data_IF_626055368236
#
_entry.id   IF_626055368236
#
_cell.length_a   1.000
_cell.length_b   1.000
_cell.length_c   1.000
_cell.angle_alpha   90.00
_cell.angle_beta   90.00
_cell.angle_gamma   90.00
#
_symmetry.space_group_name_H-M   'P 1'
#
loop_
_entity.id
_entity.type
_entity.pdbx_description
1 polymer ?
#
# COMPACT_ATOMS: atom_id res chain seq x y z
N UNK A 1 -0.45 6.69 17.02
CA UNK A 1 -1.22 5.65 16.24
C UNK A 1 -2.14 5.96 14.87
N UNK A 2 -3.10 6.88 14.82
CA UNK A 2 -4.56 7.28 14.35
C UNK A 2 -3.66 7.94 13.33
N UNK A 3 -2.93 9.44 12.96
CA UNK A 3 -2.18 8.84 11.79
C UNK A 3 -1.59 8.14 11.03
N UNK A 4 -1.03 7.34 11.22
CA UNK A 4 -0.53 6.30 10.49
C UNK A 4 -1.36 5.32 10.01
N UNK A 5 -2.54 4.63 10.81
CA UNK A 5 -3.56 4.26 10.27
C UNK A 5 -4.48 4.79 8.93
N UNK A 6 -4.90 6.16 9.23
CA UNK A 6 -5.57 6.64 8.52
C UNK A 6 -4.66 6.63 7.33
N UNK A 7 -3.46 7.01 7.50
CA UNK A 7 -2.30 7.09 5.96
C UNK A 7 -2.21 5.70 5.26
N UNK A 8 -2.31 4.57 6.49
CA UNK A 8 -2.55 3.19 5.44
C UNK A 8 -3.80 2.71 5.42
N UNK A 9 -4.38 2.69 5.48
CA UNK A 9 -5.60 2.06 5.60
C UNK A 9 -5.93 1.93 4.00
N UNK A 10 -6.12 2.95 3.55
CA UNK A 10 -6.42 3.27 1.58
C UNK A 10 -5.34 2.39 0.88
N UNK A 11 -4.01 2.90 1.23
CA UNK A 11 -3.06 2.41 0.41
C UNK A 11 -3.06 0.78 0.28
N UNK A 12 -2.56 -0.13 1.32
CA UNK A 12 -2.75 -1.15 1.80
C UNK A 12 -3.75 -2.03 1.07
N UNK A 13 -4.87 -1.56 1.22
CA UNK A 13 -5.88 -2.02 -0.51
C UNK A 13 -5.29 -1.72 -1.67
N UNK A 14 -4.74 -0.47 -2.01
CA UNK A 14 -4.07 -0.53 -3.29
C UNK A 14 -2.94 -1.25 -3.60
N UNK A 15 -2.09 -1.10 -2.59
CA UNK A 15 -1.02 -2.06 -2.79
C UNK A 15 -1.30 -3.61 -2.89
N UNK A 16 -2.33 -4.01 -2.09
CA UNK A 16 -2.74 -5.80 -2.21
C UNK A 16 -3.56 -5.72 -3.61
N UNK A 17 -4.48 -4.79 -4.13
CA UNK A 17 -4.67 -5.01 -5.55
C UNK A 17 -3.45 -5.16 -6.85
N UNK A 18 -2.42 -4.29 -5.98
CA UNK A 18 -1.31 -4.46 -7.08
C UNK A 18 -0.73 -5.74 -7.36
N UNK A 19 -0.82 -6.28 -5.46
CA UNK A 19 0.09 -7.67 -5.67
C UNK A 19 -0.36 -8.96 -6.33
N UNK A 20 -1.84 -8.66 -6.10
CA UNK A 20 -2.72 -9.74 -7.21
C UNK A 20 -2.55 -9.95 -8.45
N UNK A 21 -2.11 -8.73 -9.02
CA UNK A 21 -1.84 -8.39 -10.53
C UNK A 21 -0.35 -9.07 -10.95
N UNK A 22 0.62 -9.60 -10.32
CA UNK A 22 1.96 -9.89 -10.01
C UNK A 22 1.65 -11.44 -10.16
N UNK A 23 2.51 -12.35 -11.04
CA UNK A 23 2.77 -13.54 -10.91
C UNK A 23 2.74 -14.48 -9.69
N UNK A 24 3.61 -13.90 -8.74
CA UNK A 24 4.04 -14.30 -7.05
C UNK A 24 2.46 -14.03 -6.26
N UNK A 25 1.87 -13.23 -6.88
CA UNK A 25 0.19 -12.63 -6.12
C UNK A 25 0.66 -12.17 -4.50
N UNK A 26 1.92 -11.82 -4.32
CA UNK A 26 2.87 -11.33 -3.28
C UNK A 26 3.51 -9.64 -3.22
N UNK A 27 3.53 -9.46 -2.27
CA UNK A 27 3.90 -8.03 -2.02
C UNK A 27 5.75 -8.14 -1.64
N UNK A 28 5.97 -9.19 -1.61
CA UNK A 28 8.02 -9.78 -1.46
C UNK A 28 8.57 -9.05 -2.48
N UNK A 29 8.07 -9.31 -3.63
CA UNK A 29 8.64 -8.36 -5.07
C UNK A 29 8.25 -7.51 -5.60
N UNK A 30 7.32 -6.53 -4.57
CA UNK A 30 6.59 -5.06 -5.00
C UNK A 30 7.38 -4.15 -4.33
N UNK A 31 7.78 -2.94 -5.63
CA UNK A 31 8.75 -1.61 -5.40
C UNK A 31 7.47 -1.00 -5.57
N UNK A 32 8.03 0.13 -4.65
CA UNK A 32 7.65 1.49 -4.19
C UNK A 32 7.15 2.48 -6.01
N UNK A 33 8.12 2.10 -6.75
CA UNK A 33 8.10 2.61 -8.15
C UNK A 33 6.60 1.93 -8.58
N UNK A 34 6.36 0.82 -8.39
CA UNK A 34 4.98 0.38 -9.11
C UNK A 34 3.67 0.31 -8.11
N UNK A 35 3.74 0.96 -6.92
CA UNK A 35 2.64 1.02 -6.11
C UNK A 35 2.80 2.52 -6.98
N UNK A 36 3.86 3.46 -7.03
CA UNK A 36 3.37 4.53 -7.63
C UNK A 36 2.84 5.08 -9.29
N UNK A 37 2.81 3.86 -9.96
CA UNK A 37 2.23 4.00 -10.81
C UNK A 37 1.01 3.68 -10.99
N UNK A 38 0.43 2.39 -10.12
CA UNK A 38 -0.74 2.29 -9.34
C UNK A 38 -1.85 3.45 -8.69
N UNK A 39 -0.96 4.32 -8.24
CA UNK A 39 -1.42 5.55 -7.31
C UNK A 39 -2.17 6.21 -8.42
N UNK A 40 -1.41 6.83 -9.58
CA UNK A 40 -1.51 7.85 -10.47
C UNK A 40 -2.77 7.42 -11.32
N UNK A 41 -2.96 5.87 -11.52
CA UNK A 41 -3.44 5.16 -11.95
C UNK A 41 -5.11 5.23 -11.45
N UNK A 42 -5.89 6.47 -11.51
CA UNK A 42 -7.16 6.48 -10.57
C UNK A 42 -8.22 5.39 -11.14
N UNK A 43 -8.43 4.78 -12.45
CA UNK A 43 -9.28 3.43 -12.70
C UNK A 43 -8.75 2.27 -11.81
N UNK A 44 -7.48 1.55 -11.52
CA UNK A 44 -6.97 1.30 -10.52
C UNK A 44 -7.33 1.16 -8.90
N UNK A 45 -7.68 -0.04 -8.68
CA UNK A 45 -8.60 -0.31 -7.54
C UNK A 45 -9.21 1.18 -6.74
N UNK A 46 -10.37 1.40 -7.88
CA UNK A 46 -10.86 2.98 -7.74
C UNK A 46 -11.63 2.81 -6.85
N UNK A 47 -11.85 2.25 -5.30
CA UNK A 47 -12.31 1.62 -4.41
C UNK A 47 -11.28 2.73 -3.49
N UNK A 48 -10.04 2.84 -3.69
CA UNK A 48 -9.01 3.39 -2.38
C UNK A 48 -9.06 4.84 -3.10
N UNK A 49 -9.44 5.66 -2.01
CA UNK A 49 -9.05 7.13 -2.03
C UNK A 49 -7.71 7.67 -2.15
N UNK A 50 -7.24 7.96 -3.69
CA UNK A 50 -6.35 8.91 -3.81
C UNK A 50 -5.77 10.15 -3.02
N UNK A 51 -6.70 10.75 -2.42
CA UNK A 51 -7.07 12.27 -1.63
C UNK A 51 -6.75 11.59 -0.47
N UNK A 52 -7.07 10.45 -0.13
CA UNK A 52 -6.87 9.79 1.65
C UNK A 52 -5.69 9.38 1.54
N UNK A 53 -5.19 9.10 0.82
CA UNK A 53 -3.29 8.13 0.63
C UNK A 53 -2.58 9.84 1.03
N UNK A 54 -3.12 10.69 0.06
CA UNK A 54 -2.02 11.96 0.01
C UNK A 54 -2.30 12.71 1.29
N UNK A 55 -3.43 13.01 1.92
CA UNK A 55 -3.24 13.27 3.21
C UNK A 55 -2.92 12.86 4.16
N UNK A 56 -2.59 11.61 4.18
CA UNK A 56 -1.88 10.44 5.28
C UNK A 56 -0.86 10.93 5.21
N UNK A 57 -0.28 11.42 3.92
CA UNK A 57 1.34 11.62 4.00
C UNK A 57 1.85 12.75 4.22
N UNK A 58 0.88 13.97 4.06
CA UNK A 58 0.58 15.55 4.63
C UNK A 58 0.73 15.19 6.25
N UNK A 59 -0.26 14.65 7.12
CA UNK A 59 -0.30 14.51 7.90
C UNK A 59 1.02 14.00 9.17
N UNK A 60 1.68 12.92 8.07
CA UNK A 60 2.93 12.33 8.65
C UNK A 60 3.92 13.35 8.37
N UNK A 61 4.27 14.48 7.65
CA UNK A 61 5.31 15.06 6.66
C UNK A 61 6.20 13.81 6.16
N UNK A 62 5.34 13.47 5.69
CA UNK A 62 6.19 12.21 4.78
C UNK A 62 5.83 12.27 2.92
N UNK A 63 6.92 11.92 2.15
CA UNK A 63 6.79 12.41 1.04
C UNK A 63 6.04 10.82 0.56
N UNK A 64 5.39 10.83 -0.50
CA UNK A 64 4.20 9.69 -0.78
C UNK A 64 5.23 8.36 -1.12
N UNK A 65 6.41 8.78 -1.70
CA UNK A 65 7.39 7.74 -1.97
C UNK A 65 7.64 6.95 -0.55
N UNK A 66 8.22 7.62 0.78
CA UNK A 66 7.99 7.04 1.88
C UNK A 66 7.33 6.33 2.75
N UNK A 67 5.92 7.16 2.14
CA UNK A 67 4.84 5.90 3.06
C UNK A 67 4.38 4.83 1.79
N UNK A 68 4.74 4.63 0.90
CA UNK A 68 4.58 3.67 -0.23
C UNK A 68 5.76 2.56 -0.02
N UNK A 69 6.87 2.78 0.22
CA UNK A 69 7.98 2.04 0.63
C UNK A 69 7.49 1.42 2.08
N UNK A 70 7.77 2.82 3.58
CA UNK A 70 6.99 2.00 4.42
C UNK A 70 6.08 0.89 4.47
N UNK A 71 5.05 1.45 3.88
CA UNK A 71 3.80 0.25 3.82
C UNK A 71 4.51 -1.29 3.41
N UNK A 72 4.94 -1.15 2.37
CA UNK A 72 5.45 -2.85 1.34
C UNK A 72 6.04 -2.97 2.53
N UNK A 73 7.37 -2.40 3.12
CA UNK A 73 8.07 -3.40 4.28
C UNK A 73 7.40 -3.52 5.20
N UNK A 74 6.58 -2.97 6.24
CA UNK A 74 5.35 -3.48 6.76
C UNK A 74 4.90 -4.60 6.61
N UNK A 75 3.91 -4.34 5.31
CA UNK A 75 2.92 -5.49 4.57
C UNK A 75 4.31 -6.80 4.54
N UNK A 76 5.51 -6.96 3.93
CA UNK A 76 6.18 -8.01 3.83
C UNK A 76 6.47 -8.56 5.11
N UNK A 77 6.52 -8.26 5.77
CA UNK A 77 7.20 -8.49 7.48
C UNK A 77 6.14 -9.38 8.42
N UNK A 78 4.76 -9.00 7.33
CA UNK A 78 3.75 -9.53 8.11
C UNK A 78 2.81 -11.18 7.19
N UNK A 79 3.07 -11.00 5.83
CA UNK A 79 2.78 -11.42 4.72
C UNK A 79 2.71 -12.71 5.14
N UNK A 80 3.20 -13.42 5.31
CA UNK A 80 3.31 -15.20 5.68
C UNK A 80 2.71 -15.32 6.73
N UNK A 81 2.61 -14.54 7.96
CA UNK A 81 2.22 -15.09 9.19
C UNK A 81 0.39 -14.64 8.73
N UNK A 82 0.32 -13.89 8.28
CA UNK A 82 -1.46 -13.19 7.78
C UNK A 82 -2.03 -14.61 6.84
N UNK A 83 -0.72 -15.10 5.76
CA UNK A 83 -1.47 -16.21 5.02
C UNK A 83 -1.77 -17.61 5.92
N UNK A 84 -0.65 -17.64 6.55
CA UNK A 84 -0.69 -18.74 7.88
C UNK A 84 -2.14 -18.56 8.49
N UNK A 85 -2.44 -17.86 9.29
CA UNK A 85 -3.84 -16.80 9.96
C UNK A 85 -5.14 -16.98 8.99
N UNK A 86 -4.97 -16.67 8.03
CA UNK A 86 -6.27 -16.80 7.00
C UNK A 86 -6.36 -18.21 6.24
N UNK A 87 -5.14 -18.92 6.19
CA UNK A 87 -5.64 -20.80 5.95
C UNK A 87 -6.33 -21.27 6.34
#
# INVERSE_FOLDING_TARGET
>A
MEKILFAVDELTGLIGAAALMRPSKSVMDMEASSVKKKFKDKKFAAGCSRDVISKGAEMLGWELNDLFEKTILAMRSCEKQVQEEMA
#
